data_IF_219212317429
#
_entry.id   IF_219212317429
#
_cell.length_a   1.000
_cell.length_b   1.000
_cell.length_c   1.000
_cell.angle_alpha   90.00
_cell.angle_beta   90.00
_cell.angle_gamma   90.00
#
_symmetry.space_group_name_H-M   'P 1'
#
loop_
_entity.id
_entity.type
_entity.pdbx_description
1 polymer ?
#
# COMPACT_ATOMS: atom_id res chain seq x y z
N UNK A 1 25.56 -1.03 -4.31
CA UNK A 1 26.00 0.15 -3.76
C UNK A 1 25.12 1.06 -4.15
N UNK A 2 25.34 2.54 -3.89
CA UNK A 2 24.59 3.37 -4.25
C UNK A 2 25.09 3.98 -5.73
N UNK A 3 26.27 3.59 -6.00
CA UNK A 3 26.91 4.46 -7.35
C UNK A 3 26.16 3.48 -8.29
N UNK A 4 25.51 1.95 -7.95
CA UNK A 4 25.21 1.03 -9.02
C UNK A 4 23.42 1.32 -9.05
N UNK A 5 23.01 2.14 -8.20
CA UNK A 5 21.40 2.48 -8.04
C UNK A 5 21.42 3.56 -9.16
N UNK A 6 22.50 4.43 -8.71
CA UNK A 6 22.46 6.18 -9.32
C UNK A 6 22.61 5.68 -10.97
N UNK A 7 23.79 4.48 -11.11
CA UNK A 7 23.41 4.05 -13.04
C UNK A 7 22.39 3.76 -13.34
N UNK A 8 21.67 2.93 -12.08
CA UNK A 8 20.34 2.28 -13.07
C UNK A 8 19.01 3.60 -12.75
N UNK A 9 19.53 4.32 -12.43
CA UNK A 9 18.50 5.82 -12.16
C UNK A 9 18.50 5.86 -14.08
N UNK A 10 19.54 5.66 -15.17
CA UNK A 10 19.86 6.33 -15.96
C UNK A 10 18.58 4.97 -17.31
N UNK A 11 17.90 4.11 -16.82
CA UNK A 11 17.54 3.45 -17.67
C UNK A 11 16.00 3.71 -17.09
N UNK A 12 15.61 4.41 -16.47
CA UNK A 12 14.17 5.18 -16.33
C UNK A 12 13.82 5.79 -16.99
N UNK A 13 12.45 5.79 -17.58
CA UNK A 13 12.37 7.44 -18.50
C UNK A 13 11.77 8.65 -17.35
N UNK A 14 12.15 9.78 -18.52
CA UNK A 14 12.37 11.27 -17.91
C UNK A 14 11.41 11.36 -16.60
N UNK A 15 10.29 11.25 -17.21
CA UNK A 15 9.33 11.53 -15.87
C UNK A 15 9.44 10.57 -14.57
N UNK A 16 10.27 9.70 -14.66
CA UNK A 16 10.33 8.56 -13.51
C UNK A 16 11.36 9.41 -12.77
N UNK A 17 12.19 9.66 -13.65
CA UNK A 17 13.43 10.03 -12.78
C UNK A 17 13.25 11.15 -12.77
N UNK A 18 12.23 12.58 -12.76
CA UNK A 18 11.75 13.63 -11.96
C UNK A 18 10.96 12.85 -10.89
N UNK A 19 9.96 12.14 -10.89
CA UNK A 19 9.20 11.41 -9.31
C UNK A 19 10.38 11.27 -8.50
N UNK A 20 11.11 10.61 -8.57
CA UNK A 20 12.26 10.53 -7.81
C UNK A 20 13.19 11.53 -6.91
N UNK A 21 13.15 12.82 -7.89
CA UNK A 21 13.50 13.46 -7.52
C UNK A 21 12.86 14.46 -6.72
N UNK A 22 11.77 14.38 -7.54
CA UNK A 22 10.32 15.40 -6.39
C UNK A 22 9.93 14.29 -4.91
N UNK A 23 10.41 13.32 -4.69
CA UNK A 23 10.29 12.18 -3.86
C UNK A 23 8.62 11.42 -3.75
N UNK A 24 8.43 12.01 -4.82
CA UNK A 24 6.90 10.76 -5.71
C UNK A 24 7.22 9.29 -5.64
N UNK A 25 8.78 8.71 -6.17
CA UNK A 25 8.48 7.70 -6.16
C UNK A 25 9.75 7.02 -5.44
N UNK A 26 10.27 6.35 -4.52
CA UNK A 26 11.02 6.05 -3.69
C UNK A 26 12.40 5.53 -4.09
N UNK A 27 13.73 6.49 -3.86
CA UNK A 27 14.62 5.81 -4.51
C UNK A 27 15.17 4.11 -4.91
N UNK A 28 14.74 3.34 -3.84
CA UNK A 28 15.59 1.77 -3.95
C UNK A 28 14.58 1.00 -4.36
N UNK A 29 13.22 1.47 -4.92
CA UNK A 29 12.03 0.41 -5.61
C UNK A 29 12.24 0.91 -6.99
N UNK A 30 12.51 2.75 -7.30
CA UNK A 30 13.07 2.83 -8.80
C UNK A 30 14.25 1.91 -8.95
N UNK A 31 15.45 2.51 -8.44
CA UNK A 31 16.94 1.60 -8.91
C UNK A 31 16.72 0.08 -9.29
N UNK A 32 16.13 -0.58 -7.96
CA UNK A 32 16.42 -2.22 -8.16
C UNK A 32 15.31 -2.52 -8.51
N UNK A 33 14.09 -2.00 -9.17
CA UNK A 33 13.23 -2.95 -9.45
C UNK A 33 12.63 -1.92 -10.67
N UNK A 34 12.11 -0.99 -10.91
CA UNK A 34 11.24 -0.04 -11.88
C UNK A 34 12.64 0.07 -13.06
N UNK A 35 13.64 0.33 -12.62
CA UNK A 35 14.77 0.44 -14.09
C UNK A 35 14.45 -0.85 -15.05
N UNK A 36 14.12 -2.05 -14.39
CA UNK A 36 14.08 -2.98 -15.37
C UNK A 36 13.39 -3.44 -15.99
N UNK A 37 12.31 -2.60 -15.67
CA UNK A 37 10.70 -2.66 -16.49
C UNK A 37 11.17 -2.07 -18.57
N UNK A 38 10.19 -2.28 -19.05
CA UNK A 38 10.68 -1.46 -20.53
C UNK A 38 10.14 -0.17 -20.54
N UNK A 39 10.36 0.62 -21.65
CA UNK A 39 10.27 1.74 -21.40
C UNK A 39 8.57 2.04 -21.73
N UNK A 40 7.60 0.95 -22.41
CA UNK A 40 6.33 0.60 -22.70
C UNK A 40 5.94 0.84 -20.87
N UNK A 41 6.04 0.01 -20.30
CA UNK A 41 5.77 -0.45 -18.79
C UNK A 41 6.22 0.79 -18.23
N UNK A 42 7.05 1.37 -18.40
CA UNK A 42 7.51 2.49 -17.16
C UNK A 42 6.42 3.80 -17.95
N UNK A 43 6.07 3.84 -18.81
CA UNK A 43 5.30 5.27 -19.28
C UNK A 43 4.13 4.73 -18.97
N UNK A 44 3.32 3.30 -18.69
CA UNK A 44 2.08 3.26 -18.16
C UNK A 44 1.97 3.18 -16.98
N UNK A 45 3.19 3.18 -16.34
CA UNK A 45 3.16 2.93 -14.43
C UNK A 45 3.18 4.39 -14.22
N UNK A 46 4.01 5.17 -14.97
CA UNK A 46 4.12 6.90 -14.54
C UNK A 46 2.57 7.49 -14.88
N UNK A 47 1.90 6.79 -15.63
CA UNK A 47 0.74 7.33 -16.07
C UNK A 47 -0.21 7.57 -14.80
N UNK A 48 -0.34 5.76 -13.83
CA UNK A 48 -1.22 5.11 -13.23
C UNK A 48 -0.71 6.19 -12.01
N UNK A 49 0.58 6.43 -12.02
CA UNK A 49 1.07 7.06 -10.71
C UNK A 49 0.73 8.38 -10.52
N UNK A 50 0.35 9.06 -11.88
CA UNK A 50 -0.17 10.97 -11.99
C UNK A 50 -1.42 10.46 -11.78
N UNK A 51 -2.53 9.63 -12.66
CA UNK A 51 -3.76 9.65 -12.25
C UNK A 51 -4.22 9.04 -10.92
N UNK A 52 -3.87 8.31 -10.31
CA UNK A 52 -4.41 8.06 -8.84
C UNK A 52 -3.71 8.34 -8.02
N UNK A 53 -2.30 9.23 -8.22
CA UNK A 53 -1.58 9.90 -7.03
C UNK A 53 -0.74 8.72 -6.15
N UNK A 54 -0.49 7.63 -6.76
CA UNK A 54 -0.44 6.57 -6.00
C UNK A 54 1.33 6.27 -6.69
N UNK A 55 1.92 5.70 -5.36
CA UNK A 55 3.51 5.34 -6.27
C UNK A 55 3.56 3.65 -5.45
N UNK A 56 4.27 2.89 -6.61
CA UNK A 56 4.82 1.45 -5.81
C UNK A 56 5.30 1.40 -4.94
N UNK A 57 4.68 0.29 -4.14
CA UNK A 57 5.20 0.31 -2.61
C UNK A 57 6.89 -1.00 -3.49
N UNK A 58 7.20 -1.59 -2.30
CA UNK A 58 9.13 -1.96 -2.79
C UNK A 58 8.33 -3.63 -2.87
N UNK A 59 6.74 -4.27 -2.34
CA UNK A 59 6.29 -5.79 -2.88
C UNK A 59 6.08 -5.51 -4.21
N UNK A 60 4.78 -4.45 -4.91
CA UNK A 60 4.63 -4.28 -6.15
C UNK A 60 5.77 -3.68 -6.92
N UNK A 61 6.62 -3.13 -6.72
CA UNK A 61 7.89 -2.77 -7.83
C UNK A 61 8.93 -4.20 -7.83
N UNK A 62 8.74 -5.13 -6.78
CA UNK A 62 9.28 -6.30 -7.15
C UNK A 62 8.71 -7.34 -7.82
N UNK A 63 6.76 -7.63 -7.67
CA UNK A 63 6.37 -8.16 -8.51
C UNK A 63 6.58 -7.55 -10.18
N UNK A 64 6.21 -6.20 -9.96
CA UNK A 64 6.06 -5.84 -11.51
C UNK A 64 7.50 -6.23 -12.35
N UNK A 65 9.07 -5.94 -11.43
CA UNK A 65 9.93 -6.53 -12.32
C UNK A 65 9.76 -7.95 -12.64
N UNK A 66 9.43 -8.67 -11.70
CA UNK A 66 9.10 -10.30 -11.59
C UNK A 66 8.63 -10.70 -13.30
N UNK A 67 7.56 -10.26 -13.01
CA UNK A 67 6.85 -10.62 -14.25
C UNK A 67 7.17 -9.63 -15.40
N UNK A 68 7.62 -8.70 -15.58
CA UNK A 68 8.12 -8.21 -16.47
C UNK A 68 9.71 -9.15 -17.36
N UNK A 69 10.36 -9.48 -15.94
CA UNK A 69 11.27 -10.53 -16.57
C UNK A 69 11.07 -11.90 -17.32
N UNK A 70 9.54 -12.24 -16.73
CA UNK A 70 8.96 -13.20 -17.99
C UNK A 70 8.30 -13.32 -18.80
N UNK A 71 8.36 -11.67 -19.62
CA UNK A 71 7.33 -11.15 -20.85
C UNK A 71 6.45 -11.00 -20.68
N UNK A 72 5.12 -11.06 -19.59
CA UNK A 72 4.08 -11.30 -19.37
C UNK A 72 3.78 -9.80 -18.42
N UNK A 73 3.73 -9.14 -18.78
CA UNK A 73 3.90 -7.80 -17.54
C UNK A 73 2.70 -6.73 -18.81
N UNK A 74 1.38 -7.01 -19.27
CA UNK A 74 0.17 -6.15 -19.69
C UNK A 74 0.36 -5.39 -18.56
N UNK A 75 -0.55 -3.93 -19.91
CA UNK A 75 -0.70 -3.13 -18.95
C UNK A 75 -2.40 -3.02 -17.65
N UNK A 76 -2.88 -4.15 -18.33
CA UNK A 76 -3.97 -4.89 -17.29
C UNK A 76 -3.16 -5.45 -16.40
N UNK A 77 -2.05 -6.04 -15.87
CA UNK A 77 -1.39 -6.38 -14.86
C UNK A 77 -1.17 -5.81 -14.44
N UNK A 78 -0.31 -4.32 -14.63
CA UNK A 78 0.17 -3.84 -14.32
C UNK A 78 -0.78 -2.74 -13.40
N UNK A 79 -2.09 -2.43 -14.20
CA UNK A 79 -3.41 -1.61 -13.38
C UNK A 79 -3.64 -2.72 -12.55
N UNK A 80 -3.83 -3.71 -12.26
CA UNK A 80 -3.94 -5.32 -10.82
C UNK A 80 -3.31 -4.61 -9.89
N UNK A 81 -1.91 -4.82 -9.91
CA UNK A 81 -0.94 -4.34 -9.03
C UNK A 81 -1.27 -3.65 -8.12
N UNK A 82 -1.00 -2.41 -9.12
CA UNK A 82 -0.90 -0.84 -8.71
C UNK A 82 -2.75 -0.26 -8.03
N UNK A 83 -3.50 -1.29 -8.25
CA UNK A 83 -5.03 -1.44 -7.81
C UNK A 83 -4.87 -2.27 -6.69
N UNK A 84 -4.11 -3.32 -6.15
CA UNK A 84 -4.26 -3.90 -5.02
C UNK A 84 -4.30 -3.29 -3.66
N UNK A 85 -5.24 -3.09 -3.10
CA UNK A 85 -4.99 -2.31 -1.86
C UNK A 85 -4.27 -3.33 -1.34
N UNK A 86 -3.31 -2.49 -0.26
CA UNK A 86 -2.96 -2.59 0.92
C UNK A 86 -3.81 -3.04 2.04
N UNK A 87 -4.14 -3.95 2.05
CA UNK A 87 -4.98 -4.40 3.34
C UNK A 87 -5.42 -3.20 3.97
N UNK A 88 -6.74 -2.82 3.86
CA UNK A 88 -7.19 -1.45 4.61
C UNK A 88 -7.35 -1.49 5.84
N UNK A 89 -5.97 -0.44 6.21
CA UNK A 89 -5.78 -0.06 7.70
C UNK A 89 -7.56 0.64 7.85
N UNK A 90 -8.24 0.09 8.00
CA UNK A 90 -9.44 0.34 8.32
C UNK A 90 -9.32 1.02 9.96
N UNK A 91 -9.41 2.96 9.82
CA UNK A 91 -9.26 3.53 11.28
C UNK A 91 -10.54 3.52 11.37
N UNK A 92 -11.23 3.22 12.26
CA UNK A 92 -12.68 3.16 13.03
C UNK A 92 -12.09 4.43 14.13
N UNK A 93 -12.31 5.76 14.09
CA UNK A 93 -12.24 6.39 14.84
C UNK A 93 -13.51 6.63 15.85
N UNK A 94 -13.19 6.16 17.00
CA UNK A 94 -14.41 6.62 18.03
C UNK A 94 -14.20 7.77 18.76
N UNK A 95 -15.23 8.58 18.20
CA UNK A 95 -15.32 10.03 18.85
C UNK A 95 -15.76 9.92 20.29
N UNK A 96 -14.39 10.80 21.01
CA UNK A 96 -14.99 10.73 22.92
C UNK A 96 -16.08 11.31 23.64
N UNK A 97 -16.85 12.18 22.69
CA UNK A 97 -17.98 12.59 23.15
C UNK A 97 -19.20 11.00 22.79
N UNK A 98 -19.15 10.16 22.43
CA UNK A 98 -19.87 9.13 22.62
C UNK A 98 -19.62 8.36 23.08
N UNK A 99 -17.84 7.94 23.48
CA UNK A 99 -17.78 7.17 24.34
C UNK A 99 -17.83 7.32 26.18
N UNK A 100 -17.97 8.76 26.29
CA UNK A 100 -17.69 9.24 27.68
C UNK A 100 -19.24 8.83 27.97
N UNK A 101 -20.46 8.87 27.42
CA UNK A 101 -21.44 7.96 28.11
C UNK A 101 -21.61 6.58 28.31
N UNK A 102 -20.60 5.72 28.15
CA UNK A 102 -20.26 4.15 28.16
C UNK A 102 -19.04 4.56 29.39
N UNK A 103 -18.41 5.26 29.44
CA UNK A 103 -17.31 5.05 29.92
C UNK A 103 -17.15 6.51 31.50
N UNK A 104 -16.52 5.56 32.60
CA UNK A 104 -16.38 6.60 33.98
C UNK A 104 -15.32 7.36 33.46
N UNK A 105 -14.86 8.99 33.49
CA UNK A 105 -13.98 9.95 33.43
C UNK A 105 -12.59 8.76 33.52
N UNK A 106 -12.35 7.91 34.61
CA UNK A 106 -11.31 8.05 35.13
C UNK A 106 -10.54 6.49 34.62
N UNK A 107 -11.32 6.01 33.46
CA UNK A 107 -10.50 5.04 31.95
C UNK A 107 -9.58 5.52 31.74
N UNK A 108 -8.82 5.02 31.39
CA UNK A 108 -7.42 5.68 30.20
C UNK A 108 -8.28 5.28 28.66
N UNK A 109 -7.38 5.53 27.93
CA UNK A 109 -7.89 4.87 26.48
C UNK A 109 -7.45 3.61 26.20
N UNK A 110 -6.36 2.97 27.15
CA UNK A 110 -6.21 1.59 26.90
C UNK A 110 -7.30 1.01 27.85
N UNK A 111 -7.57 1.03 28.59
CA UNK A 111 -8.79 0.10 29.45
C UNK A 111 -10.21 0.13 28.42
N UNK A 112 -10.79 1.20 27.77
CA UNK A 112 -11.43 1.67 26.52
C UNK A 112 -11.52 0.96 25.67
N UNK A 113 -10.20 0.51 25.30
CA UNK A 113 -9.72 -0.55 23.82
C UNK A 113 -10.04 -1.86 24.75
N UNK A 114 -9.62 -2.04 25.49
CA UNK A 114 -9.72 -3.46 26.59
C UNK A 114 -11.29 -3.79 26.64
N UNK A 115 -11.95 -2.84 26.92
CA UNK A 115 -13.32 -3.42 27.03
C UNK A 115 -14.12 -3.43 25.75
N UNK A 116 -14.13 -2.78 24.34
CA UNK A 116 -13.80 -2.58 23.73
C UNK A 116 -13.91 -3.84 22.24
N UNK A 117 -12.66 -4.53 22.77
CA UNK A 117 -12.02 -5.53 21.94
C UNK A 117 -12.67 -7.22 22.65
N UNK A 118 -13.17 -6.75 23.96
CA UNK A 118 -13.41 -7.69 24.39
C UNK A 118 -15.00 -8.15 24.26
N UNK A 119 -15.26 -7.00 24.00
CA UNK A 119 -16.90 -6.90 23.94
C UNK A 119 -17.19 -7.55 22.28
N UNK A 120 -16.21 -7.18 21.39
CA UNK A 120 -16.07 -7.65 19.65
C UNK A 120 -15.82 -9.00 19.78
N UNK A 121 -15.06 -9.70 20.86
CA UNK A 121 -14.66 -10.51 20.57
C UNK A 121 -16.23 -11.97 20.92
N UNK A 122 -16.52 -11.49 21.54
CA UNK A 122 -18.04 -11.89 22.03
C UNK A 122 -19.36 -12.07 21.07
N UNK A 123 -19.30 -10.47 20.55
CA UNK A 123 -19.90 -10.68 19.36
C UNK A 123 -19.47 -11.36 18.12
N UNK A 124 -18.21 -11.86 18.15
CA UNK A 124 -17.76 -12.60 16.32
C UNK A 124 -17.89 -13.97 17.15
N UNK A 125 -17.94 -14.37 18.46
CA UNK A 125 -17.96 -15.75 18.38
C UNK A 125 -19.59 -16.23 18.38
N UNK A 126 -20.57 -15.34 18.81
CA UNK A 126 -21.81 -15.20 18.63
C UNK A 126 -22.66 -15.74 17.06
N UNK A 127 -21.64 -14.80 16.23
CA UNK A 127 -22.02 -14.17 14.99
C UNK A 127 -21.43 -16.08 14.08
N UNK A 128 -20.16 -16.35 14.81
CA UNK A 128 -19.54 -17.83 14.38
C UNK A 128 -20.93 -18.56 14.48
N UNK A 129 -21.20 -19.07 15.60
CA UNK A 129 -22.26 -19.89 16.15
C UNK A 129 -23.07 -20.17 15.31
N UNK A 130 -24.24 -18.60 15.10
CA UNK A 130 -25.02 -18.44 13.75
C UNK A 130 -24.83 -19.20 13.16
N UNK A 131 -24.00 -18.66 11.98
CA UNK A 131 -23.40 -19.71 10.97
C UNK A 131 -23.10 -20.56 10.71
N UNK A 132 -22.56 -21.27 12.10
CA UNK A 132 -22.35 -22.71 12.06
C UNK A 132 -23.68 -23.49 12.30
N UNK A 133 -24.86 -22.96 12.41
CA UNK A 133 -26.53 -23.84 12.23
C UNK A 133 -27.05 -24.21 10.80
#
# INVERSE_FOLDING_TARGET
TAIQRYIRLTNLIPPLVEAVDAGKLKFVPAADYISHLTEKEQTYLQFLMERDEVSPSVDQAQRLKQISAEGKLENNIIDLIMREEKPLERKVTLRNDRLQKYFPPSYTPKQMEEVIIKLLEGWHRRRQQEQAR
#
